data_IF_179742454246
#
_entry.id   IF_179742454246
#
_cell.length_a   1.000
_cell.length_b   1.000
_cell.length_c   1.000
_cell.angle_alpha   90.00
_cell.angle_beta   90.00
_cell.angle_gamma   90.00
#
_symmetry.space_group_name_H-M   'P 1'
#
loop_
_entity.id
_entity.type
_entity.pdbx_description
1 polymer ?
#
# COMPACT_ATOMS: atom_id res chain seq x y z
N UNK A 1 -29.80 -24.12 4.90
CA UNK A 1 -29.88 -23.16 3.33
C UNK A 1 -28.54 -22.51 3.96
N UNK A 2 -27.60 -22.78 3.48
CA UNK A 2 -26.73 -21.79 2.92
C UNK A 2 -26.78 -20.32 2.39
N UNK A 3 -26.98 -19.45 3.00
CA UNK A 3 -27.20 -18.17 2.33
C UNK A 3 -25.46 -17.61 1.91
N UNK A 4 -25.34 -18.06 0.24
CA UNK A 4 -23.95 -17.46 -0.39
C UNK A 4 -23.77 -16.07 0.30
N UNK A 5 -22.89 -15.50 0.92
CA UNK A 5 -22.68 -14.05 1.26
C UNK A 5 -22.73 -13.50 -0.22
N UNK A 6 -23.33 -12.12 -0.48
CA UNK A 6 -23.00 -11.19 -1.53
C UNK A 6 -21.49 -11.09 -1.84
N UNK A 7 -21.43 -10.54 -3.36
CA UNK A 7 -19.99 -10.30 -3.62
C UNK A 7 -19.19 -9.26 -2.88
N UNK A 8 -20.14 -8.61 -2.48
CA UNK A 8 -19.74 -6.91 -1.24
C UNK A 8 -19.53 -7.43 0.05
N UNK A 9 -19.64 -8.55 0.68
CA UNK A 9 -19.17 -9.43 1.70
C UNK A 9 -17.84 -9.90 1.85
N UNK A 10 -17.24 -10.04 0.79
CA UNK A 10 -15.67 -10.56 0.78
C UNK A 10 -14.52 -9.78 1.45
N UNK A 11 -14.21 -10.57 2.25
CA UNK A 11 -13.50 -9.60 3.42
C UNK A 11 -11.99 -9.42 2.42
N UNK A 12 -11.21 -8.59 2.07
CA UNK A 12 -10.17 -8.49 1.31
C UNK A 12 -8.97 -9.71 1.91
N UNK A 13 -8.45 -10.16 1.48
CA UNK A 13 -7.36 -10.99 1.77
C UNK A 13 -5.92 -11.08 0.95
N UNK A 14 -5.71 -9.79 0.25
CA UNK A 14 -4.22 -9.63 -0.56
C UNK A 14 -4.64 -8.33 -0.32
N UNK A 15 -3.10 -8.05 -1.05
CA UNK A 15 -3.03 -6.30 -1.17
C UNK A 15 -1.86 -5.96 -1.95
N UNK A 16 -1.77 -4.75 -3.10
CA UNK A 16 -0.88 -4.50 -3.80
C UNK A 16 0.00 -3.36 -3.59
N UNK A 17 1.24 -3.23 -3.42
CA UNK A 17 2.45 -2.72 -3.23
C UNK A 17 3.53 -1.95 -3.79
N UNK A 18 4.02 -0.89 -3.55
CA UNK A 18 5.38 -0.36 -3.74
C UNK A 18 6.04 -0.64 -2.19
N UNK A 19 7.27 -1.52 -2.29
CA UNK A 19 8.42 -1.74 -1.33
C UNK A 19 9.25 -0.69 -1.15
N UNK A 20 9.32 -0.24 -0.16
CA UNK A 20 10.24 1.20 0.43
C UNK A 20 11.22 0.73 0.54
N UNK A 21 12.39 0.90 -0.20
CA UNK A 21 13.80 0.39 -0.66
C UNK A 21 14.65 2.03 0.00
N UNK A 22 13.94 3.00 0.07
CA UNK A 22 15.08 3.93 0.60
C UNK A 22 15.53 3.89 1.92
N UNK A 23 16.76 3.36 1.79
CA UNK A 23 17.31 3.76 3.27
C UNK A 23 17.22 4.99 4.11
N UNK A 24 16.80 5.99 3.32
CA UNK A 24 16.77 7.44 4.24
C UNK A 24 15.53 7.48 5.31
N UNK A 25 14.24 6.82 3.99
CA UNK A 25 13.13 6.77 5.05
C UNK A 25 13.16 5.58 5.65
N UNK A 26 13.79 4.35 5.73
CA UNK A 26 13.65 3.64 6.79
C UNK A 26 14.51 3.80 7.74
N UNK A 27 15.85 4.32 7.57
CA UNK A 27 16.45 5.13 8.43
C UNK A 27 16.05 6.12 9.72
N UNK A 28 14.69 6.87 8.98
CA UNK A 28 13.95 7.90 9.66
C UNK A 28 13.05 7.40 10.49
N UNK A 29 12.29 6.28 9.83
CA UNK A 29 11.32 5.30 10.58
C UNK A 29 12.17 4.54 12.12
N UNK A 30 12.83 4.29 11.86
CA UNK A 30 13.87 3.43 12.89
C UNK A 30 14.44 4.67 13.75
N UNK A 31 14.15 5.92 13.64
CA UNK A 31 14.62 7.06 14.46
C UNK A 31 13.76 6.98 15.10
N UNK A 32 12.78 7.26 14.55
CA UNK A 32 11.42 7.36 15.31
C UNK A 32 10.70 6.20 16.25
N UNK A 33 11.20 5.14 15.77
CA UNK A 33 11.15 3.79 16.59
C UNK A 33 11.96 3.66 17.96
N UNK A 34 13.03 4.26 17.67
CA UNK A 34 13.94 4.41 19.04
C UNK A 34 13.49 5.76 19.93
N UNK A 35 12.64 6.58 19.27
CA UNK A 35 12.53 7.63 20.39
C UNK A 35 11.27 7.38 21.04
N UNK A 36 10.12 6.57 20.16
CA UNK A 36 8.93 6.38 21.10
C UNK A 36 9.52 5.08 22.04
N UNK A 37 10.20 4.03 21.68
CA UNK A 37 11.23 3.30 23.13
C UNK A 37 11.73 3.66 23.79
N UNK A 38 12.10 4.96 24.03
CA UNK A 38 12.93 5.92 24.67
C UNK A 38 11.99 5.83 25.47
N UNK A 39 10.69 6.45 25.04
CA UNK A 39 9.83 7.47 25.92
C UNK A 39 8.81 6.46 26.37
N UNK A 40 8.21 5.10 26.15
CA UNK A 40 7.34 4.05 26.83
C UNK A 40 8.00 2.46 26.50
N UNK A 41 8.50 1.32 26.78
CA UNK A 41 8.83 0.22 26.22
C UNK A 41 7.94 -0.94 25.50
N UNK A 42 6.88 -0.45 26.45
CA UNK A 42 5.51 -0.94 25.93
C UNK A 42 5.13 -0.92 23.79
N UNK A 43 5.99 0.50 23.11
CA UNK A 43 5.88 0.63 21.96
C UNK A 43 6.60 -0.90 21.20
N UNK A 44 7.52 -1.29 21.76
CA UNK A 44 7.74 -2.28 21.18
C UNK A 44 7.09 -3.46 20.00
N UNK A 45 6.01 -3.63 21.02
CA UNK A 45 4.55 -4.76 19.93
C UNK A 45 3.86 -3.90 19.12
N UNK A 46 3.85 -2.97 18.76
CA UNK A 46 3.28 -2.02 17.72
C UNK A 46 3.96 -1.99 16.66
N UNK A 47 5.23 -2.23 16.80
CA UNK A 47 6.22 -1.24 15.51
C UNK A 47 5.57 -2.29 14.47
N UNK A 48 5.99 -1.92 12.97
CA UNK A 48 5.99 -2.84 12.09
C UNK A 48 7.49 -3.17 11.67
N UNK A 49 7.69 -4.66 11.46
CA UNK A 49 9.20 -4.65 11.08
C UNK A 49 9.84 -3.25 10.13
N UNK A 50 11.33 -2.75 9.66
CA UNK A 50 11.34 -2.16 8.63
C UNK A 50 11.42 -2.70 7.26
N UNK A 51 11.49 -3.89 7.79
CA UNK A 51 11.68 -4.63 5.92
C UNK A 51 10.52 -4.65 5.40
N UNK A 52 9.38 -4.63 6.25
CA UNK A 52 7.70 -4.73 6.03
C UNK A 52 7.50 -3.19 5.50
N UNK A 53 7.71 -2.66 5.63
CA UNK A 53 7.40 -0.91 5.16
C UNK A 53 7.50 -1.27 3.87
N UNK A 54 6.11 -0.31 3.50
CA UNK A 54 5.54 -0.69 2.05
C UNK A 54 4.49 0.45 2.13
N UNK A 55 4.36 1.14 0.54
CA UNK A 55 2.63 1.61 0.28
C UNK A 55 1.66 0.94 -0.43
N UNK A 56 0.77 1.04 0.19
CA UNK A 56 -0.43 -0.01 -0.07
C UNK A 56 -1.31 0.81 -0.98
N UNK A 57 -1.43 0.39 -2.44
CA UNK A 57 -1.96 1.07 -3.53
C UNK A 57 -2.94 0.02 -3.61
N UNK A 58 -3.30 -0.64 -3.09
CA UNK A 58 -5.02 -1.85 -3.27
C UNK A 58 -5.36 -2.70 -2.77
N UNK A 59 -6.13 -2.91 -2.30
CA UNK A 59 -6.94 -3.83 -1.29
C UNK A 59 -7.48 -4.59 -2.77
N UNK A 60 -7.79 -5.76 -2.17
CA UNK A 60 -8.58 -7.05 -2.81
C UNK A 60 -8.62 -7.82 -2.29
N UNK A 61 -9.78 -8.68 -2.87
CA UNK A 61 -10.00 -9.97 -2.49
C UNK A 61 -9.88 -10.54 -3.78
N UNK A 62 -8.82 -12.02 -3.52
CA UNK A 62 -8.20 -12.76 -4.76
C UNK A 62 -8.95 -14.41 -4.10
N UNK A 63 -9.55 -15.32 -5.25
CA UNK A 63 -9.66 -16.32 -5.26
C UNK A 63 -8.98 -17.37 -5.97
N UNK A 64 -9.26 -18.81 -6.29
CA UNK A 64 -8.35 -19.26 -7.22
C UNK A 64 -9.01 -18.62 -8.91
N UNK A 65 -10.20 -18.58 -8.66
CA UNK A 65 -11.13 -17.95 -10.19
C UNK A 65 -10.32 -16.75 -10.77
N UNK A 66 -10.45 -15.60 -9.91
CA UNK A 66 -9.84 -14.02 -10.14
C UNK A 66 -8.27 -14.16 -10.49
N UNK A 67 -7.56 -14.98 -9.60
CA UNK A 67 -5.98 -14.53 -9.35
C UNK A 67 -5.07 -14.45 -10.43
N UNK A 68 -5.30 -15.11 -11.73
CA UNK A 68 -4.82 -14.83 -12.88
C UNK A 68 -5.60 -13.60 -13.40
N UNK A 69 -6.05 -13.43 -13.68
CA UNK A 69 -7.03 -12.04 -14.20
C UNK A 69 -6.42 -10.59 -13.48
N UNK A 70 -6.48 -10.92 -11.79
CA UNK A 70 -5.42 -9.77 -11.27
C UNK A 70 -4.41 -9.75 -11.75
N UNK A 71 -3.95 -10.91 -11.95
CA UNK A 71 -2.01 -10.64 -12.12
C UNK A 71 -2.14 -10.14 -13.54
N UNK A 72 -3.05 -10.40 -14.41
CA UNK A 72 -2.52 -9.73 -15.95
C UNK A 72 -3.21 -8.72 -16.24
N UNK A 73 -4.53 -7.80 -15.09
CA UNK A 73 -4.53 -6.22 -14.85
C UNK A 73 -3.52 -5.98 -14.47
N UNK A 74 -2.59 -6.34 -13.32
CA UNK A 74 -1.50 -5.70 -12.87
C UNK A 74 -0.19 -5.68 -13.39
N UNK A 75 -0.47 -6.50 -14.41
CA UNK A 75 0.86 -6.33 -15.52
C UNK A 75 0.49 -5.48 -16.25
N UNK A 76 -0.73 -5.37 -16.97
CA UNK A 76 -0.90 -4.73 -18.04
C UNK A 76 -0.97 -3.10 -17.85
N UNK A 77 -1.08 -2.84 -16.36
CA UNK A 77 -1.05 -1.37 -15.62
C UNK A 77 -0.02 -0.76 -15.72
N UNK A 78 1.14 -2.10 -15.14
CA UNK A 78 2.74 -1.51 -15.25
C UNK A 78 3.10 -1.41 -16.33
N UNK A 79 2.84 -2.42 -18.16
CA UNK A 79 3.18 -1.91 -18.95
C UNK A 79 2.48 -1.04 -19.49
N UNK A 80 1.07 -0.41 -19.22
CA UNK A 80 0.66 1.00 -19.52
C UNK A 80 1.27 2.25 -18.70
N UNK A 81 1.53 2.00 -17.70
CA UNK A 81 2.39 2.87 -17.08
C UNK A 81 3.69 3.29 -17.43
N UNK A 82 4.85 2.31 -17.92
CA UNK A 82 6.13 2.25 -18.50
C UNK A 82 6.10 3.37 -19.92
N UNK A 83 4.79 3.21 -20.51
CA UNK A 83 4.90 3.38 -21.49
C UNK A 83 4.28 5.25 -21.41
N UNK A 84 3.37 4.96 -20.74
CA UNK A 84 2.82 7.01 -20.42
C UNK A 84 4.20 7.68 -19.52
N UNK A 85 5.12 7.04 -18.54
CA UNK A 85 5.96 7.47 -18.02
C UNK A 85 7.34 6.80 -18.33
N UNK A 86 8.03 7.59 -19.43
CA UNK A 86 9.12 7.33 -19.63
C UNK A 86 10.33 7.09 -17.53
N UNK A 87 10.28 7.65 -17.24
CA UNK A 87 10.84 8.75 -16.13
C UNK A 87 10.70 8.15 -14.73
N UNK A 88 11.40 7.84 -14.14
CA UNK A 88 11.17 7.29 -12.44
C UNK A 88 10.39 8.04 -11.99
N UNK A 89 9.60 7.62 -11.24
CA UNK A 89 8.60 8.03 -10.14
C UNK A 89 8.64 8.04 -8.74
N UNK A 90 9.16 9.62 -8.15
CA UNK A 90 9.29 9.75 -6.64
C UNK A 90 8.59 10.00 -5.62
N UNK A 91 7.75 8.74 -4.61
CA UNK A 91 7.40 8.93 -3.71
C UNK A 91 7.94 10.17 -2.40
N UNK A 92 6.86 11.11 -2.48
CA UNK A 92 7.90 11.86 -1.20
C UNK A 92 6.66 11.58 0.26
N UNK A 93 7.23 11.53 1.21
CA UNK A 93 6.89 11.81 2.54
C UNK A 93 6.25 12.87 3.30
N UNK A 94 5.83 13.30 3.55
CA UNK A 94 5.40 14.87 4.16
C UNK A 94 4.84 14.15 5.97
N UNK A 95 5.84 13.76 6.73
CA UNK A 95 4.76 13.85 8.01
C UNK A 95 4.37 12.76 8.46
N UNK A 96 3.92 12.53 9.86
CA UNK A 96 3.19 11.16 10.38
C UNK A 96 1.70 11.72 10.18
N UNK A 97 0.80 11.12 10.24
CA UNK A 97 -1.24 11.15 10.45
C UNK A 97 -1.13 9.38 11.07
N UNK A 98 -2.04 9.39 11.60
CA UNK A 98 -2.90 8.36 12.46
C UNK A 98 -4.36 7.99 11.91
N UNK A 99 -5.05 7.41 12.06
CA UNK A 99 -5.94 6.71 11.96
C UNK A 99 -6.70 6.58 13.01
N UNK A 100 -7.52 7.45 13.79
CA UNK A 100 -7.96 7.16 15.14
C UNK A 100 -6.92 6.70 16.19
N UNK A 101 -6.93 5.72 17.03
CA UNK A 101 -6.15 4.82 18.04
C UNK A 101 -5.11 3.84 17.55
N UNK A 102 -5.90 3.02 16.14
CA UNK A 102 -5.58 2.03 15.45
C UNK A 102 -3.75 1.87 14.82
N UNK A 103 -3.78 2.91 14.33
CA UNK A 103 -2.49 3.06 13.39
C UNK A 103 -2.08 4.49 13.00
N UNK A 104 -0.36 4.50 13.23
CA UNK A 104 0.00 5.32 12.57
C UNK A 104 0.87 5.25 11.27
N UNK A 105 1.18 5.99 10.47
CA UNK A 105 1.44 5.90 9.05
C UNK A 105 2.34 6.94 8.71
N UNK A 106 3.61 6.89 7.93
CA UNK A 106 3.91 8.09 7.21
C UNK A 106 2.67 8.69 6.32
N UNK A 107 2.72 9.80 5.96
CA UNK A 107 1.80 10.62 4.98
C UNK A 107 2.30 10.75 3.76
N UNK A 108 2.08 10.66 2.75
CA UNK A 108 2.43 10.45 1.17
C UNK A 108 2.22 12.29 0.90
N UNK A 109 2.83 12.87 0.20
CA UNK A 109 2.96 13.93 0.15
C UNK A 109 1.32 14.78 -1.76
N UNK A 110 0.92 15.27 -1.23
CA UNK A 110 -0.27 16.02 -2.62
C UNK A 110 0.21 15.27 -3.88
N UNK A 111 1.51 15.89 -4.39
CA UNK A 111 1.91 15.63 -5.25
C UNK A 111 2.00 14.17 -5.82
N UNK A 112 2.46 13.27 -4.87
CA UNK A 112 2.82 11.53 -5.05
C UNK A 112 1.49 10.85 -5.30
N UNK A 113 0.18 11.37 -4.13
CA UNK A 113 -0.60 10.52 -3.61
C UNK A 113 -1.66 11.19 -4.89
N UNK A 114 -1.75 12.36 -5.89
CA UNK A 114 -2.34 12.25 -6.93
C UNK A 114 -2.11 11.29 -8.34
N UNK A 115 -0.93 10.93 -8.05
CA UNK A 115 0.11 9.84 -9.01
C UNK A 115 -0.28 8.63 -8.66
N UNK A 116 -0.61 8.04 -7.23
CA UNK A 116 -0.90 6.81 -7.13
C UNK A 116 -2.06 6.59 -7.01
N UNK A 117 -3.17 7.59 -7.23
CA UNK A 117 -5.03 7.75 -7.51
C UNK A 117 -4.72 7.60 -8.78
N UNK A 118 -4.23 8.05 -9.22
CA UNK A 118 -4.30 7.46 -10.81
C UNK A 118 -4.09 6.11 -11.39
N UNK A 119 -2.76 6.09 -10.96
CA UNK A 119 -2.25 4.46 -10.91
C UNK A 119 -3.31 3.56 -10.53
N UNK A 120 -3.90 3.85 -8.98
CA UNK A 120 -5.15 2.88 -8.95
C UNK A 120 -6.16 3.07 -9.83
N UNK A 121 -6.64 3.96 -10.52
CA UNK A 121 -7.75 4.16 -11.62
C UNK A 121 -7.24 3.47 -12.67
N UNK A 122 -6.05 3.42 -13.10
CA UNK A 122 -5.90 2.75 -14.47
C UNK A 122 -5.91 0.92 -14.31
N UNK A 123 -5.53 0.76 -12.69
CA UNK A 123 -5.21 -0.59 -12.12
C UNK A 123 -7.18 -1.11 -12.38
N UNK A 124 -8.06 -0.46 -11.78
CA UNK A 124 -9.54 -1.02 -11.92
C UNK A 124 -10.10 -0.78 -13.27
N UNK A 125 -9.50 -0.18 -14.19
CA UNK A 125 -10.01 -0.07 -15.20
C UNK A 125 -9.73 -1.06 -16.12
N UNK A 126 -8.16 -1.63 -16.18
CA UNK A 126 -8.06 -3.34 -16.54
C UNK A 126 -8.31 -4.46 -15.95
N UNK A 127 -8.84 -4.44 -14.80
CA UNK A 127 -9.05 -4.88 -13.75
C UNK A 127 -10.80 -5.14 -14.01
N UNK A 128 -11.48 -6.12 -14.77
CA UNK A 128 -12.51 -5.76 -15.26
C UNK A 128 -13.36 -7.09 -14.23
N UNK A 129 -13.29 -6.61 -13.00
CA UNK A 129 -13.59 -7.35 -12.00
C UNK A 129 -15.79 -7.21 -11.91
#
# INVERSE_FOLDING_TARGET
>A
MSTALSEDQKSANAFVTFHVKSSEVVSNIQTIHRELLQFDSDFSHTFQPLQSLHVTLLIIHLNKQNFQNACEALSATVQHFQREHQQQFTVHFNGIRHNGEASMYAQIGTQSALWLTKLRGTTHSHASF
#
